data_IF_611965233998
#
_entry.id   IF_611965233998
#
_cell.length_a   1.000
_cell.length_b   1.000
_cell.length_c   1.000
_cell.angle_alpha   90.00
_cell.angle_beta   90.00
_cell.angle_gamma   90.00
#
_symmetry.space_group_name_H-M   'P 1'
#
loop_
_entity.id
_entity.type
_entity.pdbx_description
1 polymer ?
#
# COMPACT_ATOMS: atom_id res chain seq x y z
N UNK A 1 -22.72 -1.75 19.69
CA UNK A 1 -21.95 -3.02 19.77
C UNK A 1 -20.07 -2.06 20.54
N UNK A 2 -19.85 -3.08 21.50
CA UNK A 2 -18.55 -2.38 21.74
C UNK A 2 -17.41 -2.84 20.87
N UNK A 3 -16.84 -1.97 20.46
CA UNK A 3 -15.73 -2.47 19.51
C UNK A 3 -14.44 -3.04 19.50
N UNK A 4 -13.94 -4.04 19.64
CA UNK A 4 -12.79 -4.64 20.13
C UNK A 4 -11.59 -3.79 19.56
N UNK A 5 -10.45 -3.47 19.80
CA UNK A 5 -9.13 -3.20 19.14
C UNK A 5 -8.92 -3.96 18.05
N UNK A 6 -9.00 -4.88 17.56
CA UNK A 6 -9.24 -5.08 16.19
C UNK A 6 -10.36 -4.66 15.62
N UNK A 7 -11.15 -4.67 15.68
CA UNK A 7 -12.46 -4.42 14.63
C UNK A 7 -12.56 -2.79 14.33
N UNK A 8 -11.86 -2.18 15.89
CA UNK A 8 -11.39 -0.60 15.15
C UNK A 8 -10.29 -0.57 14.31
N UNK A 9 -9.19 -1.12 14.52
CA UNK A 9 -8.51 -1.33 13.52
C UNK A 9 -8.81 -1.73 11.91
N UNK A 10 -9.52 -2.12 12.32
CA UNK A 10 -10.01 -2.92 9.78
C UNK A 10 -10.81 -1.40 9.92
N UNK A 11 -11.65 -1.16 10.82
CA UNK A 11 -12.66 0.36 10.56
C UNK A 11 -11.81 1.20 10.24
N UNK A 12 -10.97 1.53 10.98
CA UNK A 12 -9.86 3.00 10.42
C UNK A 12 -8.85 2.19 9.08
N UNK A 13 -8.65 1.35 8.91
CA UNK A 13 -7.91 1.02 7.44
C UNK A 13 -8.79 0.95 6.06
N UNK A 14 -10.51 0.50 6.53
CA UNK A 14 -11.29 0.85 5.60
C UNK A 14 -11.65 2.22 5.48
N UNK A 15 -11.47 3.15 6.65
CA UNK A 15 -11.35 5.00 5.91
C UNK A 15 -10.29 4.73 5.60
N UNK A 16 -9.25 4.78 6.11
CA UNK A 16 -8.37 5.60 4.91
C UNK A 16 -8.35 5.04 3.92
N UNK A 17 -8.23 3.76 3.38
CA UNK A 17 -8.02 2.89 2.20
C UNK A 17 -9.36 2.75 1.32
N UNK A 18 -10.55 2.86 1.67
CA UNK A 18 -12.33 2.46 0.96
C UNK A 18 -12.07 1.18 1.11
N UNK A 19 -11.56 0.49 0.87
CA UNK A 19 -11.85 -0.94 0.50
C UNK A 19 -10.54 -1.91 1.22
N UNK A 20 -10.55 -2.97 1.24
CA UNK A 20 -9.66 -3.82 1.47
C UNK A 20 -9.71 -5.46 1.14
N UNK A 21 -8.76 -6.55 0.59
CA UNK A 21 -8.91 -7.67 0.88
C UNK A 21 -9.05 -8.45 2.41
N UNK A 22 -9.50 -9.23 2.58
CA UNK A 22 -9.77 -10.01 4.17
C UNK A 22 -7.98 -10.70 4.12
N UNK A 23 -7.00 -10.94 3.17
CA UNK A 23 -6.18 -11.65 3.52
C UNK A 23 -5.36 -10.62 3.56
N UNK A 24 -5.66 -8.89 3.13
CA UNK A 24 -4.87 -7.83 3.36
C UNK A 24 -4.80 -7.34 4.70
N UNK A 25 -6.15 -7.27 5.09
CA UNK A 25 -6.79 -6.97 6.61
C UNK A 25 -6.41 -7.77 7.84
N UNK A 26 -6.25 -9.02 7.33
CA UNK A 26 -5.63 -10.44 8.29
C UNK A 26 -4.39 -9.67 8.64
N UNK A 27 -3.59 -9.94 7.63
CA UNK A 27 -2.14 -9.30 7.57
C UNK A 27 -1.81 -8.23 8.12
N UNK A 28 -2.39 -7.20 8.31
CA UNK A 28 -2.59 -6.03 8.85
C UNK A 28 -2.64 -6.26 10.58
N UNK A 29 -3.90 -6.61 10.66
CA UNK A 29 -4.04 -6.99 12.61
C UNK A 29 -3.05 -7.75 12.82
N UNK A 30 -2.34 -8.51 12.45
CA UNK A 30 -1.58 -9.48 12.31
C UNK A 30 0.00 -8.84 12.78
N UNK A 31 0.28 -8.23 12.03
CA UNK A 31 1.17 -7.63 11.91
C UNK A 31 1.71 -6.14 12.90
N UNK A 32 0.36 -5.36 12.86
CA UNK A 32 0.65 -4.40 13.84
C UNK A 32 -0.16 -4.38 15.29
N UNK A 33 -1.37 -5.87 15.60
CA UNK A 33 -1.78 -5.67 16.49
C UNK A 33 -1.80 -6.45 17.64
N UNK A 34 -1.84 -7.87 16.35
CA UNK A 34 -1.81 -9.46 17.49
C UNK A 34 -1.26 -10.17 16.30
N UNK A 35 0.24 -10.42 16.44
CA UNK A 35 1.27 -11.40 16.04
C UNK A 35 0.62 -12.97 15.94
N UNK A 36 -0.54 -13.03 17.35
CA UNK A 36 -1.20 -14.64 17.32
C UNK A 36 -2.07 -15.27 16.68
N UNK A 37 -3.01 -13.73 15.77
CA UNK A 37 -4.08 -13.77 15.67
C UNK A 37 -4.62 -15.33 14.90
N UNK A 38 -5.08 -16.17 14.92
CA UNK A 38 -5.23 -17.25 14.18
C UNK A 38 -6.45 -16.69 12.63
N UNK A 39 -7.29 -15.86 12.56
CA UNK A 39 -8.20 -15.71 11.64
C UNK A 39 -8.89 -14.25 11.96
N UNK A 40 -9.51 -13.41 11.13
CA UNK A 40 -10.33 -12.10 11.06
C UNK A 40 -11.84 -12.68 11.45
N UNK A 41 -11.99 -13.90 10.75
CA UNK A 41 -13.46 -14.08 10.15
C UNK A 41 -14.38 -13.51 11.40
N UNK A 42 -14.23 -13.80 12.63
CA UNK A 42 -15.46 -13.37 13.59
C UNK A 42 -15.35 -11.84 13.69
N UNK A 43 -14.48 -11.21 13.67
CA UNK A 43 -14.57 -9.99 13.49
C UNK A 43 -15.46 -9.65 12.41
N UNK A 44 -14.70 -9.82 11.10
CA UNK A 44 -15.47 -9.44 10.11
C UNK A 44 -16.96 -9.54 10.17
N UNK A 45 -17.49 -11.09 10.69
CA UNK A 45 -18.45 -11.61 10.95
C UNK A 45 -19.77 -10.63 11.61
N UNK A 46 -18.77 -10.06 13.21
CA UNK A 46 -19.05 -9.12 13.47
C UNK A 46 -20.00 -8.10 12.57
N UNK A 47 -18.02 -7.20 12.47
CA UNK A 47 -18.72 -6.10 11.27
C UNK A 47 -19.89 -5.98 10.65
N UNK A 48 -19.81 -6.84 9.46
CA UNK A 48 -21.10 -6.98 8.40
C UNK A 48 -22.57 -7.24 9.49
N UNK A 49 -22.37 -7.95 10.49
CA UNK A 49 -24.07 -8.23 11.20
C UNK A 49 -24.50 -7.22 11.57
N UNK A 50 -23.54 -6.05 12.19
CA UNK A 50 -23.95 -5.09 12.45
C UNK A 50 -23.77 -4.12 11.72
N UNK A 51 -23.63 -3.91 9.86
CA UNK A 51 -23.87 -3.42 9.19
C UNK A 51 -22.83 -2.44 9.03
N UNK A 52 -21.75 -2.38 9.51
CA UNK A 52 -20.28 -1.02 9.55
C UNK A 52 -19.64 -1.32 8.56
N UNK A 53 -19.46 -2.85 7.92
CA UNK A 53 -18.78 -3.39 6.68
C UNK A 53 -19.94 -3.71 5.45
N UNK A 54 -19.32 -4.09 4.51
CA UNK A 54 -19.94 -4.97 3.41
C UNK A 54 -18.93 -5.71 2.89
N UNK A 55 -19.83 -7.10 2.69
CA UNK A 55 -18.63 -7.98 1.91
C UNK A 55 -19.17 -8.12 0.55
N UNK A 56 -17.78 -7.89 -0.42
CA UNK A 56 -18.02 -7.99 -2.08
C UNK A 56 -16.58 -8.94 -2.52
N UNK A 57 -17.01 -9.10 -3.77
CA UNK A 57 -16.21 -9.82 -4.53
C UNK A 57 -15.25 -9.00 -5.25
N UNK A 58 -13.98 -9.44 -5.08
CA UNK A 58 -12.93 -8.70 -5.98
C UNK A 58 -12.11 -9.70 -6.35
N UNK A 59 -12.28 -9.71 -7.89
CA UNK A 59 -11.10 -11.00 -8.22
C UNK A 59 -11.29 -12.62 -8.19
N UNK A 60 -12.58 -13.03 -7.31
CA UNK A 60 -12.91 -14.08 -6.84
C UNK A 60 -11.96 -14.31 -5.34
N UNK A 61 -12.08 -12.90 -4.68
CA UNK A 61 -11.25 -12.68 -3.30
C UNK A 61 -12.38 -11.98 -2.79
N UNK A 62 -12.51 -12.52 -1.38
CA UNK A 62 -13.61 -11.50 -0.23
C UNK A 62 -12.48 -9.92 0.37
N UNK A 63 -13.59 -9.12 -0.31
CA UNK A 63 -13.30 -7.73 0.03
C UNK A 63 -13.92 -7.30 1.13
N UNK A 64 -13.66 -6.40 2.03
CA UNK A 64 -14.04 -5.65 3.28
C UNK A 64 -14.38 -4.35 2.74
N UNK A 65 -15.65 -3.88 2.17
CA UNK A 65 -15.68 -2.05 2.12
C UNK A 65 -16.81 -1.38 3.03
N UNK A 66 -16.30 0.05 3.66
CA UNK A 66 -17.59 0.52 4.06
C UNK A 66 -18.97 0.67 3.01
N UNK A 67 -20.02 0.51 3.81
CA UNK A 67 -21.17 0.59 3.37
C UNK A 67 -21.38 2.03 2.34
N UNK A 68 -21.47 1.98 0.92
CA UNK A 68 -21.38 3.08 0.28
C UNK A 68 -20.07 3.63 -0.59
N UNK A 69 -19.29 2.67 -0.34
CA UNK A 69 -17.48 3.03 -0.65
C UNK A 69 -17.44 1.64 -1.96
N UNK A 70 -16.43 2.28 -2.46
CA UNK A 70 -16.02 1.47 -3.90
C UNK A 70 -14.41 0.98 -3.28
N UNK A 71 -13.89 -0.37 -3.70
CA UNK A 71 -12.86 -1.29 -3.70
C UNK A 71 -11.92 -0.10 -5.14
N UNK A 72 -10.83 0.23 -4.48
CA UNK A 72 -9.84 0.45 -5.53
C UNK A 72 -8.71 -0.31 -6.17
N UNK A 73 -9.14 -0.56 -7.22
CA UNK A 73 -7.99 -1.88 -7.49
C UNK A 73 -6.54 -1.45 -7.47
N UNK A 74 -6.37 0.19 -7.80
CA UNK A 74 -4.66 0.36 -7.31
C UNK A 74 -4.52 0.20 -5.72
N UNK A 75 -5.27 0.49 -4.86
CA UNK A 75 -5.04 0.05 -3.41
C UNK A 75 -4.84 -0.93 -3.21
N UNK A 76 -5.88 -2.00 -3.61
CA UNK A 76 -5.51 -3.39 -3.60
C UNK A 76 -4.16 -4.12 -4.03
N UNK A 77 -3.70 -3.56 -5.24
CA UNK A 77 -2.44 -3.92 -5.97
C UNK A 77 -1.01 -3.07 -5.34
N UNK A 78 -1.01 -1.75 -4.45
CA UNK A 78 -0.80 -1.32 -3.30
C UNK A 78 0.06 -2.37 -2.23
N UNK A 79 -0.83 -2.41 -1.63
CA UNK A 79 -1.04 -3.45 -0.41
C UNK A 79 -0.45 -4.51 -0.68
N UNK A 80 -0.44 -5.15 -1.99
CA UNK A 80 -0.12 -6.75 -2.66
C UNK A 80 1.48 -6.21 -2.72
N UNK A 81 2.21 -4.94 -3.25
CA UNK A 81 3.16 -4.44 -3.22
C UNK A 81 4.11 -4.57 -1.95
N UNK A 82 3.28 -4.03 -0.98
CA UNK A 82 4.44 -3.16 0.54
C UNK A 82 3.96 -5.19 1.21
N UNK A 83 3.07 -5.53 1.23
CA UNK A 83 3.11 -6.85 1.24
C UNK A 83 4.43 -8.12 1.49
N UNK A 84 5.23 -7.73 0.23
CA UNK A 84 5.65 -8.57 -0.50
C UNK A 84 7.36 -8.16 0.57
N UNK A 85 7.00 -7.29 1.64
CA UNK A 85 7.90 -6.59 2.15
C UNK A 85 7.59 -6.74 3.93
N UNK A 86 6.71 -7.63 3.92
CA UNK A 86 6.35 -7.93 5.33
C UNK A 86 7.63 -8.17 6.66
N UNK A 87 8.66 -8.78 6.04
CA UNK A 87 9.59 -9.30 7.09
C UNK A 87 10.11 -7.72 7.58
N UNK A 88 10.83 -7.02 7.04
CA UNK A 88 11.05 -5.71 7.49
C UNK A 88 10.47 -4.61 7.34
N UNK A 89 8.55 -4.96 7.23
CA UNK A 89 7.82 -3.67 7.05
C UNK A 89 7.68 -3.06 8.38
N UNK A 90 8.08 -2.10 8.72
CA UNK A 90 7.81 -1.02 10.03
C UNK A 90 6.59 -0.46 10.17
N UNK A 91 6.25 0.36 9.31
CA UNK A 91 4.98 1.19 9.37
C UNK A 91 4.34 1.57 7.76
N UNK A 92 3.25 2.15 7.49
CA UNK A 92 2.37 2.44 6.28
C UNK A 92 1.70 3.82 7.00
N UNK A 93 1.68 4.77 5.59
CA UNK A 93 0.52 5.51 5.33
C UNK A 93 0.39 5.84 4.65
N UNK A 94 -1.22 6.65 4.41
CA UNK A 94 -1.89 7.08 2.98
C UNK A 94 -0.78 8.02 2.31
N UNK A 95 -0.59 7.79 1.25
CA UNK A 95 0.42 9.22 0.19
C UNK A 95 -0.30 10.06 -0.07
N UNK A 96 0.23 11.15 -0.39
CA UNK A 96 -0.04 12.25 -1.48
C UNK A 96 -0.17 11.75 -2.45
N UNK A 97 -1.30 12.68 -2.81
CA UNK A 97 -0.77 11.98 -4.59
C UNK A 97 -0.09 12.65 -5.45
N UNK A 98 0.59 11.57 -6.48
CA UNK A 98 0.36 10.47 -6.75
C UNK A 98 0.78 9.37 -6.05
N UNK A 99 1.09 9.05 -4.77
CA UNK A 99 1.57 8.08 -3.89
C UNK A 99 0.37 7.91 -3.50
N UNK A 100 0.26 6.50 -3.58
CA UNK A 100 -0.94 5.54 -2.64
C UNK A 100 -0.70 5.42 -1.57
N UNK A 101 0.78 4.50 -1.28
CA UNK A 101 1.06 4.10 -0.15
C UNK A 101 2.59 4.23 0.32
N UNK A 102 2.71 5.28 1.15
CA UNK A 102 3.66 5.27 2.02
C UNK A 102 4.29 4.46 2.64
N UNK A 103 5.39 3.71 2.76
CA UNK A 103 5.46 3.24 3.74
C UNK A 103 7.13 2.52 4.51
N UNK A 104 7.24 2.34 5.26
CA UNK A 104 8.81 2.03 5.82
C UNK A 104 9.32 0.80 6.31
N UNK A 105 10.77 0.35 5.78
CA UNK A 105 11.08 -0.69 6.46
C UNK A 105 12.16 -0.95 6.57
N UNK A 106 12.98 -1.51 7.62
CA UNK A 106 14.25 -1.85 8.17
C UNK A 106 14.80 -3.26 7.60
N UNK A 107 15.29 -3.32 6.62
CA UNK A 107 16.06 -4.69 6.51
C UNK A 107 17.02 -4.90 7.26
N UNK A 108 18.06 -4.03 8.05
CA UNK A 108 19.26 -4.29 8.93
C UNK A 108 18.53 -4.14 10.67
N UNK A 109 17.18 -3.44 10.61
CA UNK A 109 16.71 -3.67 11.69
C UNK A 109 17.30 -2.64 12.42
N UNK A 110 18.25 -1.44 12.04
CA UNK A 110 19.33 -0.61 12.06
C UNK A 110 18.64 0.94 11.55
N UNK A 111 18.19 0.87 10.20
CA UNK A 111 18.02 2.17 9.86
C UNK A 111 16.67 1.98 8.74
N UNK A 112 15.44 2.92 9.07
CA UNK A 112 14.50 2.85 8.21
C UNK A 112 14.62 3.57 6.84
N UNK A 113 13.86 2.99 5.65
CA UNK A 113 14.17 3.31 4.72
C UNK A 113 12.65 3.51 3.98
N UNK A 114 12.38 4.63 3.48
CA UNK A 114 11.09 5.20 3.00
C UNK A 114 11.18 4.65 1.55
N UNK A 115 9.64 4.41 1.68
CA UNK A 115 9.15 3.24 0.25
C UNK A 115 8.01 4.25 -0.67
N UNK A 116 7.50 4.88 -1.71
CA UNK A 116 6.62 5.51 -2.00
C UNK A 116 6.04 4.39 -3.64
N UNK A 117 4.90 3.66 -2.96
CA UNK A 117 4.27 3.23 -4.27
C UNK A 117 3.26 4.00 -5.19
N UNK A 118 3.70 4.22 -6.16
CA UNK A 118 3.32 5.18 -7.31
C UNK A 118 2.26 4.52 -8.46
N UNK A 119 1.11 4.55 -8.78
CA UNK A 119 0.64 3.18 -10.22
C UNK A 119 0.80 4.53 -11.30
N UNK A 120 1.22 4.34 -12.21
CA UNK A 120 1.86 4.75 -13.81
C UNK A 120 0.98 4.75 -14.60
N UNK A 121 -0.17 4.75 -14.62
CA UNK A 121 -1.20 4.70 -15.96
C UNK A 121 -0.29 5.07 -17.40
N UNK A 122 -0.48 4.20 -18.63
CA UNK A 122 -0.12 4.88 -19.63
C UNK A 122 -0.65 6.05 -20.35
N UNK A 123 1.10 6.64 -20.60
CA UNK A 123 0.89 7.91 -21.01
C UNK A 123 1.05 9.15 -19.65
N UNK A 124 1.02 8.67 -18.48
CA UNK A 124 1.38 9.26 -17.83
C UNK A 124 2.86 9.35 -16.80
N UNK A 125 3.71 8.71 -17.63
CA UNK A 125 4.95 8.59 -17.42
C UNK A 125 5.90 9.39 -16.85
N UNK A 126 6.08 10.56 -17.66
CA UNK A 126 6.33 12.11 -17.49
C UNK A 126 6.32 12.56 -16.21
N UNK A 127 4.73 12.44 -15.94
CA UNK A 127 4.21 13.07 -14.39
C UNK A 127 4.42 12.33 -13.16
N UNK A 128 4.94 11.05 -13.42
CA UNK A 128 5.60 10.27 -12.26
C UNK A 128 7.09 10.40 -11.61
N UNK A 129 7.46 10.26 -13.29
CA UNK A 129 8.99 10.87 -13.24
C UNK A 129 9.23 12.37 -12.61
N UNK A 130 8.59 13.48 -12.87
CA UNK A 130 8.44 14.79 -12.38
C UNK A 130 8.00 14.85 -10.81
N UNK A 131 7.14 14.12 -10.57
CA UNK A 131 6.91 13.98 -8.53
C UNK A 131 7.75 13.62 -8.23
N UNK A 132 8.52 12.20 -8.90
CA UNK A 132 9.84 11.57 -7.86
C UNK A 132 11.05 12.49 -7.66
N UNK A 133 10.99 13.12 -8.52
CA UNK A 133 12.05 14.27 -8.75
C UNK A 133 11.89 15.30 -7.80
N UNK A 134 10.72 16.13 -8.00
CA UNK A 134 10.40 17.29 -6.90
C UNK A 134 10.44 16.54 -5.98
N UNK A 135 9.72 15.52 -5.58
CA UNK A 135 9.90 15.44 -4.03
C UNK A 135 10.93 15.28 -3.56
N UNK A 136 12.10 14.79 -4.06
CA UNK A 136 13.06 14.62 -3.39
C UNK A 136 13.98 16.06 -3.08
N UNK A 137 13.65 17.42 -4.51
CA UNK A 137 13.86 18.23 -3.85
C UNK A 137 13.39 19.04 -2.66
N UNK A 138 11.79 19.30 -2.39
CA UNK A 138 11.86 19.54 -1.40
C UNK A 138 12.11 19.07 0.15
N UNK A 139 12.24 17.96 -0.56
CA UNK A 139 12.84 17.07 0.77
C UNK A 139 14.20 17.57 1.43
N UNK A 140 15.08 17.67 0.39
CA UNK A 140 16.19 18.04 0.51
C UNK A 140 16.56 19.98 0.78
N UNK A 141 15.59 20.93 1.05
CA UNK A 141 15.05 22.31 1.22
C UNK A 141 14.69 22.38 3.01
N UNK A 142 14.22 20.84 3.33
CA UNK A 142 14.36 20.59 4.89
C UNK A 142 15.24 19.79 5.04
N UNK A 143 16.28 20.03 4.97
CA UNK A 143 17.52 19.21 4.95
C UNK A 143 17.73 18.65 6.87
N UNK A 144 17.05 18.87 7.63
CA UNK A 144 17.52 18.90 8.95
C UNK A 144 16.92 17.27 9.74
N UNK A 145 15.85 16.77 8.61
CA UNK A 145 15.41 15.54 8.96
C UNK A 145 15.60 14.42 8.36
N UNK A 146 16.48 14.38 7.39
CA UNK A 146 16.09 13.06 6.45
C UNK A 146 17.62 12.58 6.31
N UNK A 147 17.88 11.32 6.95
CA UNK A 147 18.89 10.48 6.69
C UNK A 147 19.42 10.02 5.28
N UNK A 148 18.10 9.54 4.59
CA UNK A 148 18.43 9.08 2.96
C UNK A 148 16.90 9.35 1.96
N UNK A 149 17.47 9.54 1.01
CA UNK A 149 16.23 9.83 0.11
C UNK A 149 15.17 8.20 -0.03
N UNK A 150 14.26 8.81 -0.36
CA UNK A 150 13.08 7.40 -0.55
C UNK A 150 12.98 7.13 -2.33
N UNK A 151 12.88 5.75 -1.96
CA UNK A 151 12.41 4.56 -2.83
C UNK A 151 11.24 4.66 -3.55
N UNK A 152 11.40 4.64 -5.04
CA UNK A 152 10.30 4.77 -5.34
C UNK A 152 9.84 3.25 -6.32
N UNK A 153 8.64 2.87 -6.38
CA UNK A 153 7.78 1.61 -6.38
C UNK A 153 7.15 2.00 -7.64
N UNK A 154 7.14 2.06 -9.19
CA UNK A 154 6.50 2.23 -10.15
C UNK A 154 5.78 1.17 -10.58
N UNK A 155 4.27 0.90 -10.26
CA UNK A 155 2.95 -0.30 -10.88
C UNK A 155 2.93 0.57 -11.85
N UNK A 156 3.33 -0.28 -12.77
CA UNK A 156 3.35 -0.06 -14.50
C UNK A 156 2.78 -1.11 -14.95
N UNK A 157 1.47 -0.85 -16.20
CA UNK A 157 0.67 -1.77 -17.25
C UNK A 157 1.52 -2.92 -18.06
N UNK A 158 2.60 -2.70 -18.21
CA UNK A 158 3.81 -3.53 -19.30
C UNK A 158 5.09 -2.80 -19.25
N UNK A 159 5.87 -3.44 -19.90
CA UNK A 159 7.24 -3.00 -19.81
C UNK A 159 7.93 -2.03 -20.85
N UNK A 160 7.14 -1.81 -21.51
CA UNK A 160 7.43 -0.57 -22.54
C UNK A 160 7.51 0.98 -21.66
N UNK A 161 6.76 0.73 -20.83
CA UNK A 161 6.94 2.21 -19.87
C UNK A 161 8.21 2.14 -19.23
N UNK A 162 8.99 0.78 -18.98
CA UNK A 162 9.82 1.04 -18.30
C UNK A 162 11.57 1.93 -18.88
N UNK A 163 11.01 1.88 -20.24
CA UNK A 163 12.15 3.22 -20.73
C UNK A 163 11.73 4.04 -20.60
N UNK A 164 10.19 4.67 -20.64
CA UNK A 164 9.83 6.13 -20.37
C UNK A 164 10.04 6.95 -18.46
N UNK A 165 10.27 5.57 -17.63
CA UNK A 165 10.28 6.18 -16.18
C UNK A 165 11.92 6.08 -16.04
N UNK A 166 12.45 7.12 -15.77
CA UNK A 166 14.22 7.39 -15.31
C UNK A 166 14.06 8.55 -14.81
N UNK A 167 13.85 8.50 -13.43
CA UNK A 167 13.80 9.47 -11.88
C UNK A 167 15.47 9.31 -11.68
N UNK A 168 15.76 10.66 -11.33
CA UNK A 168 17.32 10.57 -10.12
C UNK A 168 17.22 9.56 -9.47
N UNK A 169 16.22 9.51 -8.61
CA UNK A 169 16.46 8.84 -7.21
C UNK A 169 15.93 6.85 -7.64
N UNK A 170 16.44 6.25 -6.51
CA UNK A 170 16.45 4.66 -6.56
C UNK A 170 14.62 4.56 -6.64
N UNK A 171 14.63 3.56 -8.11
CA UNK A 171 13.71 3.15 -7.82
C UNK A 171 13.43 1.52 -8.56
N UNK A 172 12.16 0.83 -8.59
CA UNK A 172 11.95 -0.36 -9.06
C UNK A 172 10.90 -0.54 -9.79
N UNK A 173 10.57 -1.25 -10.37
CA UNK A 173 9.29 -1.42 -11.54
C UNK A 173 8.26 -2.73 -10.72
N UNK A 174 7.17 -2.54 -11.02
CA UNK A 174 6.08 -3.75 -10.81
C UNK A 174 5.27 -3.81 -11.86
N UNK A 175 4.78 -4.70 -11.97
CA UNK A 175 3.37 -5.32 -12.85
C UNK A 175 2.97 -6.34 -12.11
N UNK A 176 1.47 -6.22 -12.13
CA UNK A 176 0.56 -6.97 -11.70
C UNK A 176 0.19 -8.00 -12.40
N UNK A 177 0.90 -9.05 -12.29
CA UNK A 177 0.41 -10.53 -13.24
C UNK A 177 -0.28 -11.30 -12.16
N UNK A 178 -1.41 -11.97 -12.79
CA UNK A 178 -2.46 -12.94 -11.89
C UNK A 178 -2.74 -12.31 -10.56
N UNK A 179 -2.58 -11.19 -10.00
CA UNK A 179 -3.10 -10.47 -8.86
C UNK A 179 -1.41 -10.64 -7.80
N UNK A 180 -0.87 -11.12 -8.46
CA UNK A 180 0.76 -11.03 -7.82
C UNK A 180 1.68 -10.02 -8.46
N UNK A 181 2.45 -9.02 -7.14
CA UNK A 181 3.65 -8.29 -7.71
C UNK A 181 4.33 -8.72 -7.96
N UNK A 182 5.43 -8.66 -9.85
CA UNK A 182 6.21 -9.22 -10.32
C UNK A 182 7.49 -7.84 -10.23
N UNK A 183 8.65 -8.41 -9.32
CA UNK A 183 9.18 -6.67 -9.37
C UNK A 183 10.32 -6.77 -10.92
N UNK A 184 10.50 -5.91 -11.47
CA UNK A 184 11.77 -5.59 -12.53
C UNK A 184 12.86 -4.22 -12.12
N UNK A 185 13.50 -4.47 -11.93
CA UNK A 185 15.01 -3.95 -11.63
C UNK A 185 14.77 -2.47 -12.87
N UNK A 186 14.94 -1.06 -12.38
CA UNK A 186 14.86 0.16 -13.16
C UNK A 186 16.31 0.41 -13.66
#
# INVERSE_FOLDING_TARGET
MYLNLYQKYILELLEEYSGLLKRQLEFMVKRFKEPYLRDINGYVHQLNRFEKVQCADYMGEEALILPGRKIDGNIIAAFDVMMEFSECLIHHELGNPPVLIRFFISPDGKREQELNIVPVPKGRESTAVHYAEWYVINLADNADKISYPPSWIFVIQDKQQMSLIKPKAEYSFVIIENGKPVFYEG
#
